data_IF_509774057829
#
_entry.id   IF_509774057829
#
_cell.length_a   1.000
_cell.length_b   1.000
_cell.length_c   1.000
_cell.angle_alpha   90.00
_cell.angle_beta   90.00
_cell.angle_gamma   90.00
#
_symmetry.space_group_name_H-M   'P 1'
#
loop_
_entity.id
_entity.type
_entity.pdbx_description
1 polymer ?
#
# COMPACT_ATOMS: atom_id res chain seq x y z
N UNK A 1 -19.21 2.55 15.77
CA UNK A 1 -18.75 3.44 14.70
C UNK A 1 -18.54 3.64 13.25
N UNK A 2 -18.84 4.50 12.87
CA UNK A 2 -19.55 4.53 11.09
C UNK A 2 -18.59 4.50 10.56
N UNK A 3 -17.94 3.67 9.73
CA UNK A 3 -16.98 3.10 8.82
C UNK A 3 -17.44 4.01 7.48
N UNK A 4 -16.37 4.36 6.41
CA UNK A 4 -16.06 5.12 5.35
C UNK A 4 -16.83 3.79 4.11
N UNK A 5 -17.98 4.46 3.53
CA UNK A 5 -18.27 3.35 2.36
C UNK A 5 -17.80 3.66 1.43
N UNK A 6 -16.73 3.01 0.19
CA UNK A 6 -16.06 3.16 -0.93
C UNK A 6 -17.02 2.33 -1.95
N UNK A 7 -17.82 3.08 -2.66
CA UNK A 7 -17.65 2.88 -4.56
C UNK A 7 -17.05 2.01 -5.57
N UNK A 8 -16.48 1.18 -5.44
CA UNK A 8 -15.52 0.76 -6.72
C UNK A 8 -16.17 0.08 -7.70
N UNK A 9 -15.52 0.38 -8.62
CA UNK A 9 -16.32 0.22 -9.93
C UNK A 9 -16.07 -1.47 -10.40
N UNK A 10 -15.31 -2.45 -9.83
CA UNK A 10 -15.23 -4.15 -9.96
C UNK A 10 -15.75 -4.93 -8.66
N UNK A 11 -15.29 -4.03 -7.54
CA UNK A 11 -16.31 -4.57 -6.16
C UNK A 11 -17.15 -4.18 -5.94
N UNK A 12 -17.78 -2.86 -6.25
CA UNK A 12 -19.50 -2.36 -5.76
C UNK A 12 -19.05 -1.73 -4.52
N UNK A 13 -20.04 -1.73 -3.86
CA UNK A 13 -19.85 -1.10 -2.66
C UNK A 13 -19.52 -1.98 -1.34
N UNK A 14 -18.05 -1.12 -0.85
CA UNK A 14 -17.78 -1.93 0.35
C UNK A 14 -17.32 -0.79 1.49
N UNK A 15 -17.37 -1.14 2.80
CA UNK A 15 -16.56 -0.76 4.30
C UNK A 15 -15.55 -0.90 4.33
N UNK A 16 -14.95 0.08 4.43
CA UNK A 16 -13.50 0.37 5.48
C UNK A 16 -13.89 1.17 7.38
N UNK A 17 -13.59 0.06 8.03
CA UNK A 17 -13.31 0.85 9.67
C UNK A 17 -12.15 0.57 10.41
N UNK A 18 -12.09 0.96 11.22
CA UNK A 18 -11.19 0.73 12.17
C UNK A 18 -9.73 1.27 12.13
N UNK A 19 -8.64 0.22 11.58
CA UNK A 19 -7.14 0.41 11.31
C UNK A 19 -7.59 1.08 9.89
N UNK A 20 -8.23 0.25 8.95
CA UNK A 20 -7.78 1.06 7.42
C UNK A 20 -8.37 2.10 7.36
N UNK A 21 -9.51 2.62 8.09
CA UNK A 21 -10.09 3.75 8.21
C UNK A 21 -9.32 5.36 8.43
N UNK A 22 -8.44 4.60 9.58
CA UNK A 22 -7.51 5.59 9.64
C UNK A 22 -6.01 5.71 8.94
N UNK A 23 -6.27 4.80 8.03
CA UNK A 23 -4.82 4.52 7.66
C UNK A 23 -5.26 4.93 6.15
N UNK A 24 -6.61 5.05 5.80
CA UNK A 24 -7.02 6.01 4.35
C UNK A 24 -7.06 7.21 4.68
N UNK A 25 -6.71 7.88 5.58
CA UNK A 25 -6.53 9.32 5.88
C UNK A 25 -4.84 9.98 5.99
N UNK A 26 -4.15 8.76 5.89
CA UNK A 26 -2.68 9.33 5.98
C UNK A 26 -2.49 9.52 4.46
N UNK A 27 -1.53 10.88 4.24
CA UNK A 27 -0.80 11.24 2.80
C UNK A 27 -0.04 9.74 2.25
N UNK A 28 0.64 9.09 3.27
CA UNK A 28 1.29 7.85 2.67
C UNK A 28 0.21 7.05 2.05
N UNK A 29 -0.91 6.99 2.22
CA UNK A 29 -2.09 5.51 1.21
C UNK A 29 -2.99 7.15 0.00
N UNK A 30 -2.94 8.71 0.85
CA UNK A 30 -3.53 9.12 -0.25
C UNK A 30 -3.00 9.45 -1.72
N UNK A 31 -1.26 9.75 -1.22
CA UNK A 31 -0.59 9.94 -2.52
C UNK A 31 -0.64 9.17 -3.93
N UNK A 32 -1.23 7.74 -3.50
CA UNK A 32 -1.40 6.19 -4.18
C UNK A 32 -2.54 6.72 -5.50
N UNK A 33 -3.43 7.98 -5.08
CA UNK A 33 -4.52 8.57 -5.75
C UNK A 33 -3.82 8.93 -6.84
N UNK A 34 -2.52 9.36 -6.60
CA UNK A 34 -2.26 9.87 -7.86
C UNK A 34 -1.25 9.16 -8.75
N UNK A 35 -0.74 8.26 -8.23
CA UNK A 35 -0.12 7.18 -9.10
C UNK A 35 -0.89 6.18 -9.72
N UNK A 36 -0.78 6.15 -11.07
CA UNK A 36 -1.16 5.26 -12.05
C UNK A 36 -0.70 3.63 -11.74
N UNK A 37 -1.19 2.75 -12.06
CA UNK A 37 -1.35 1.67 -11.67
C UNK A 37 -0.30 1.37 -12.51
N UNK A 38 -0.60 1.25 -14.35
CA UNK A 38 -0.16 0.95 -15.09
C UNK A 38 0.93 1.70 -16.11
N UNK A 39 1.58 3.19 -15.50
CA UNK A 39 2.41 3.94 -15.77
C UNK A 39 1.77 4.77 -16.72
N UNK A 40 2.59 4.62 -18.15
CA UNK A 40 2.37 5.67 -19.30
C UNK A 40 1.73 4.60 -19.99
N UNK A 41 1.11 3.53 -19.79
CA UNK A 41 -0.05 3.02 -20.45
C UNK A 41 -1.04 3.25 -20.85
N UNK A 42 -1.59 4.35 -20.37
CA UNK A 42 -2.96 5.14 -20.56
C UNK A 42 -2.55 5.79 -21.86
N UNK A 43 -1.43 6.07 -22.69
CA UNK A 43 -1.01 6.59 -23.88
C UNK A 43 -0.86 5.94 -24.90
N UNK A 44 -1.27 4.59 -24.81
CA UNK A 44 -1.68 3.35 -25.92
C UNK A 44 -3.16 3.18 -25.29
N UNK A 45 -3.28 2.69 -24.22
CA UNK A 45 -4.72 2.29 -23.79
C UNK A 45 -5.74 3.46 -23.11
N UNK A 46 -6.61 4.11 -23.77
CA UNK A 46 -7.14 5.67 -22.86
C UNK A 46 -8.18 5.06 -21.91
N UNK A 47 -7.99 3.82 -21.31
CA UNK A 47 -9.09 3.56 -20.41
C UNK A 47 -7.89 3.23 -19.37
N UNK A 48 -6.94 3.11 -19.44
CA UNK A 48 -5.51 2.69 -18.26
C UNK A 48 -5.37 3.51 -17.36
N UNK A 49 -6.43 4.42 -16.96
CA UNK A 49 -6.57 5.20 -15.70
C UNK A 49 -6.20 5.06 -14.30
N UNK A 50 -7.04 3.80 -13.91
CA UNK A 50 -6.51 3.45 -12.50
C UNK A 50 -5.31 3.20 -12.02
N UNK A 51 -5.67 3.96 -10.75
CA UNK A 51 -4.32 4.18 -9.90
C UNK A 51 -3.96 2.89 -8.87
N UNK A 52 -2.90 3.42 -8.18
CA UNK A 52 -2.28 2.80 -7.16
C UNK A 52 -3.65 2.57 -5.70
N UNK A 53 -4.06 3.77 -5.18
CA UNK A 53 -4.71 3.50 -4.64
C UNK A 53 -6.40 2.66 -4.77
N UNK A 54 -7.36 2.77 -5.97
CA UNK A 54 -8.23 1.61 -5.93
C UNK A 54 -7.84 0.53 -5.24
N UNK A 55 -6.71 -0.20 -6.71
CA UNK A 55 -5.82 -1.03 -6.39
C UNK A 55 -5.85 -1.68 -4.84
N UNK A 56 -4.73 -0.77 -4.42
CA UNK A 56 -4.86 -1.25 -3.22
C UNK A 56 -6.08 -1.57 -1.91
N UNK A 57 -7.14 -0.47 -2.02
CA UNK A 57 -8.24 -0.61 -1.92
C UNK A 57 -8.95 -1.77 -2.06
N UNK A 58 -9.23 -2.09 -3.58
CA UNK A 58 -9.80 -3.96 -3.99
C UNK A 58 -8.96 -5.06 -3.44
N UNK A 59 -7.65 -4.91 -3.13
CA UNK A 59 -6.92 -6.16 -2.71
C UNK A 59 -6.58 -6.17 -1.23
N UNK A 60 -7.04 -5.09 -0.35
CA UNK A 60 -7.71 -4.96 0.99
C UNK A 60 -8.84 -5.53 1.06
N UNK A 61 -10.05 -5.43 0.27
CA UNK A 61 -10.95 -5.71 0.40
C UNK A 61 -11.29 -7.35 0.15
N UNK A 62 -10.70 -7.69 -1.02
CA UNK A 62 -10.70 -9.25 -1.60
C UNK A 62 -9.78 -10.14 -0.61
N UNK A 63 -8.65 -9.22 0.52
CA UNK A 63 -8.07 -10.08 0.81
C UNK A 63 -8.93 -10.51 2.22
N UNK A 64 -9.60 -9.55 2.82
CA UNK A 64 -10.27 -9.68 4.03
C UNK A 64 -11.72 -10.96 3.54
N UNK A 65 -12.08 -10.69 2.31
CA UNK A 65 -13.07 -12.17 1.68
C UNK A 65 -12.27 -12.64 1.74
N UNK A 66 -11.04 -13.24 1.31
CA UNK A 66 -10.34 -15.07 1.80
C UNK A 66 -9.95 -15.16 3.08
N UNK A 67 -9.67 -14.30 3.76
CA UNK A 67 -9.58 -14.50 5.26
C UNK A 67 -10.92 -15.48 5.64
N UNK A 68 -11.95 -14.52 5.61
CA UNK A 68 -13.18 -14.97 6.12
C UNK A 68 -13.89 -16.09 5.49
N UNK A 69 -13.25 -16.55 4.08
CA UNK A 69 -13.24 -17.66 3.34
C UNK A 69 -12.53 -18.93 4.14
N UNK A 70 -11.68 -18.74 4.34
CA UNK A 70 -10.79 -19.60 5.06
C UNK A 70 -10.69 -20.05 6.62
N UNK A 71 -11.60 -18.73 7.01
CA UNK A 71 -11.93 -19.01 8.72
C UNK A 71 -10.72 -18.64 9.64
N UNK A 72 -10.36 -17.45 9.47
CA UNK A 72 -9.33 -16.85 9.78
C UNK A 72 -10.06 -15.95 11.03
N UNK A 73 -9.98 -15.73 12.41
CA UNK A 73 -10.41 -14.76 12.83
C UNK A 73 -10.19 -13.52 12.67
N UNK A 74 -11.09 -12.47 13.22
CA UNK A 74 -10.85 -10.99 12.88
C UNK A 74 -9.51 -10.05 13.42
N UNK A 75 -8.71 -11.00 13.80
CA UNK A 75 -7.31 -10.04 14.04
C UNK A 75 -6.13 -10.32 12.88
N UNK A 76 -6.58 -11.43 12.47
CA UNK A 76 -5.46 -12.37 11.59
C UNK A 76 -6.02 -11.57 10.33
N UNK A 77 -7.79 -11.51 9.77
CA UNK A 77 -7.91 -10.60 9.17
C UNK A 77 -7.80 -9.48 9.03
N UNK A 78 -7.82 -8.51 9.70
CA UNK A 78 -7.63 -7.40 9.50
C UNK A 78 -5.80 -7.13 9.34
N UNK A 79 -4.89 -7.58 9.50
CA UNK A 79 -3.91 -7.87 9.39
C UNK A 79 -3.49 -8.12 7.95
N UNK A 80 -4.26 -9.25 7.40
CA UNK A 80 -4.29 -9.71 5.78
C UNK A 80 -4.86 -7.79 5.32
N UNK A 81 -5.88 -7.81 5.50
CA UNK A 81 -6.79 -6.85 4.96
C UNK A 81 -5.95 -5.09 5.64
N UNK A 82 -4.78 -5.30 6.53
CA UNK A 82 -3.94 -4.02 6.25
C UNK A 82 -2.36 -4.13 5.53
N UNK A 83 -2.09 -5.42 5.67
CA UNK A 83 -0.61 -5.62 4.46
C UNK A 83 -1.61 -5.18 3.16
N UNK A 84 -2.84 -5.89 2.46
CA UNK A 84 -3.35 -5.69 1.23
C UNK A 84 -3.50 -4.54 1.19
N UNK A 85 -3.79 -3.32 2.03
CA UNK A 85 -3.66 -1.80 1.49
C UNK A 85 -2.61 -1.30 1.71
N UNK A 86 -1.50 -1.89 2.24
CA UNK A 86 -0.07 -1.31 2.55
C UNK A 86 0.99 -2.02 1.67
N UNK A 87 0.52 -2.71 0.77
CA UNK A 87 1.51 -3.66 -0.10
C UNK A 87 2.22 -2.63 -0.96
N UNK A 88 1.43 -1.68 -1.59
CA UNK A 88 2.09 -0.43 -2.78
C UNK A 88 2.55 0.88 -2.16
N UNK A 89 2.47 0.67 -1.08
CA UNK A 89 2.66 2.23 -0.50
C UNK A 89 3.91 3.36 -0.76
N UNK A 90 4.91 1.91 -1.00
CA UNK A 90 6.37 2.76 -1.46
C UNK A 90 6.33 3.12 -2.61
N UNK A 91 5.50 2.49 -3.62
CA UNK A 91 5.26 3.19 -4.81
C UNK A 91 5.60 4.69 -5.29
N UNK A 92 6.39 5.43 -5.70
CA UNK A 92 6.57 6.35 -6.57
C UNK A 92 5.69 6.85 -7.84
N UNK A 93 5.52 8.36 -8.28
CA UNK A 93 5.26 8.33 -9.59
C UNK A 93 5.81 7.74 -10.77
N UNK A 94 5.11 6.97 -11.65
CA UNK A 94 5.43 6.76 -12.85
C UNK A 94 5.94 4.87 -12.67
N UNK A 95 6.22 4.96 -11.63
CA UNK A 95 6.53 3.00 -10.55
C UNK A 95 7.45 2.83 -11.32
N UNK A 96 7.90 1.68 -11.55
CA UNK A 96 9.17 0.71 -12.47
C UNK A 96 9.22 2.10 -14.21
N UNK A 97 9.12 2.21 -14.54
CA UNK A 97 9.62 3.38 -15.49
C UNK A 97 10.34 4.59 -15.06
N UNK A 98 10.43 4.95 -13.73
CA UNK A 98 11.36 5.89 -13.05
C UNK A 98 12.19 5.03 -12.06
N UNK A 99 11.68 3.82 -11.19
CA UNK A 99 12.52 2.97 -10.06
C UNK A 99 13.60 2.55 -10.68
N UNK A 100 13.65 2.09 -12.29
CA UNK A 100 14.69 1.53 -12.63
C UNK A 100 15.68 2.34 -13.30
N UNK A 101 15.52 3.57 -12.94
CA UNK A 101 16.51 5.00 -13.37
C UNK A 101 17.14 5.02 -12.00
N UNK A 102 15.99 5.05 -10.81
CA UNK A 102 16.53 5.13 -9.26
C UNK A 102 16.90 4.33 -8.94
N UNK A 103 16.88 2.88 -8.85
CA UNK A 103 17.43 2.04 -8.74
C UNK A 103 18.32 2.00 -9.15
N UNK A 104 19.05 2.03 -10.29
CA UNK A 104 20.38 1.94 -11.20
C UNK A 104 21.01 3.54 -10.41
N UNK A 105 20.65 3.84 -9.68
CA UNK A 105 21.60 5.43 -9.10
C UNK A 105 21.40 5.75 -7.59
N UNK A 106 20.80 4.79 -6.69
CA UNK A 106 20.07 5.18 -5.89
C UNK A 106 20.20 3.91 -4.58
N UNK A 107 19.87 2.76 -5.20
CA UNK A 107 19.77 1.54 -4.71
C UNK A 107 18.88 1.54 -3.82
N UNK A 108 17.54 1.57 -4.13
CA UNK A 108 16.18 1.39 -3.29
C UNK A 108 15.14 1.29 -4.13
N UNK A 109 14.43 0.25 -4.05
CA UNK A 109 13.14 -0.24 -4.59
C UNK A 109 11.90 0.25 -3.73
N UNK A 110 10.47 -0.13 -4.18
CA UNK A 110 8.95 0.49 -3.82
C UNK A 110 9.56 -0.83 -2.85
N UNK A 111 9.44 -1.72 -2.79
CA UNK A 111 9.31 -2.91 -1.74
C UNK A 111 10.49 -2.67 -0.43
N UNK A 112 11.37 -2.09 -0.51
CA UNK A 112 12.14 -0.87 0.71
C UNK A 112 11.47 -0.27 1.15
N UNK A 113 11.16 0.81 0.33
CA UNK A 113 10.37 1.74 0.71
C UNK A 113 9.11 1.87 1.42
N UNK A 114 8.74 0.67 0.96
CA UNK A 114 6.99 0.27 1.62
C UNK A 114 7.27 -0.11 3.09
N UNK A 115 8.40 -0.99 2.84
CA UNK A 115 8.94 -1.52 4.63
C UNK A 115 9.17 -0.53 5.63
N UNK A 116 10.26 0.45 5.01
CA UNK A 116 10.68 1.45 5.94
C UNK A 116 9.33 2.67 6.17
N UNK A 117 8.23 2.75 4.93
CA UNK A 117 7.16 3.51 5.47
C UNK A 117 6.01 2.68 6.92
N UNK A 118 6.01 1.17 6.83
CA UNK A 118 5.08 0.46 7.45
C UNK A 118 6.14 0.85 8.87
N UNK A 119 7.31 0.55 8.84
CA UNK A 119 8.43 -0.05 9.91
C UNK A 119 8.65 1.32 10.74
N UNK A 120 8.43 2.67 10.07
CA UNK A 120 8.53 4.05 10.47
C UNK A 120 9.91 4.99 10.27
N UNK A 121 10.76 3.97 9.36
CA UNK A 121 12.34 4.12 8.88
C UNK A 121 12.15 5.32 7.75
N UNK A 122 10.89 5.57 7.74
CA UNK A 122 10.45 6.14 6.11
C UNK A 122 9.65 7.32 6.69
N UNK A 123 9.47 8.74 5.98
CA UNK A 123 8.33 9.55 6.37
C UNK A 123 8.87 10.33 4.63
N UNK A 124 7.11 10.26 4.51
CA UNK A 124 7.07 10.74 2.90
C UNK A 124 6.92 12.33 2.95
N UNK A 125 6.85 12.99 3.86
CA UNK A 125 6.85 14.34 4.16
C UNK A 125 8.72 14.84 4.56
N UNK A 126 8.63 16.20 3.99
CA UNK A 126 9.57 16.63 4.60
C UNK A 126 9.85 16.99 5.84
N UNK A 127 10.90 17.70 6.50
CA UNK A 127 11.27 17.85 7.63
C UNK A 127 10.27 19.40 7.82
N UNK A 128 10.44 20.38 6.56
CA UNK A 128 9.52 21.69 6.71
C UNK A 128 7.99 21.20 6.53
N UNK A 129 7.81 20.20 5.67
CA UNK A 129 6.11 19.76 6.01
C UNK A 129 5.26 18.96 7.08
N UNK A 130 6.21 18.38 7.77
CA UNK A 130 5.65 18.14 8.82
C UNK A 130 4.64 19.02 9.90
N UNK A 131 5.27 20.56 9.82
CA UNK A 131 4.19 21.37 10.60
C UNK A 131 2.72 21.87 9.94
N UNK A 132 2.31 21.46 8.54
CA UNK A 132 1.20 21.79 7.97
C UNK A 132 0.30 20.39 8.18
N UNK A 133 1.05 19.01 9.31
CA UNK A 133 -0.26 18.54 10.00
C UNK A 133 0.02 18.25 11.05
N UNK A 134 -0.92 19.10 11.80
CA UNK A 134 -1.55 18.86 13.33
C UNK A 134 -1.86 17.70 13.49
N UNK A 135 -0.83 17.12 14.60
CA UNK A 135 -1.46 15.68 15.61
C UNK A 135 -1.62 14.62 14.37
N UNK A 136 -0.25 14.58 13.37
CA UNK A 136 -0.48 12.96 12.46
C UNK A 136 0.10 12.33 13.14
N UNK A 137 -0.78 10.87 12.71
CA UNK A 137 -0.17 9.80 13.33
C UNK A 137 0.97 8.98 12.04
N UNK A 138 1.71 8.59 12.01
CA UNK A 138 2.49 7.90 11.11
C UNK A 138 1.74 5.97 11.54
N UNK A 139 2.37 5.35 10.01
CA UNK A 139 1.56 4.44 9.75
C UNK A 139 1.86 3.40 10.89
N UNK A 140 3.17 3.62 11.29
CA UNK A 140 3.09 2.55 12.21
C UNK A 140 2.56 2.62 13.83
N UNK A 141 2.79 3.88 14.16
CA UNK A 141 1.55 4.70 15.41
C UNK A 141 0.32 4.08 15.26
N UNK A 142 -0.33 4.12 13.81
CA UNK A 142 -1.49 3.69 13.69
C UNK A 142 -2.10 2.62 13.80
N UNK A 143 -1.10 1.46 13.46
CA UNK A 143 -0.62 -0.16 13.49
C UNK A 143 -1.05 -0.44 15.06
N UNK A 144 0.03 0.27 15.54
CA UNK A 144 0.28 -0.22 16.78
C UNK A 144 -0.74 0.14 18.16
N UNK A 145 -1.73 1.21 17.54
CA UNK A 145 -2.84 1.83 18.70
C UNK A 145 -4.05 0.34 17.99
N UNK A 146 -4.28 -0.30 17.05
CA UNK A 146 -4.93 -1.05 16.52
C UNK A 146 -4.24 -2.71 17.61
N UNK A 147 -3.12 -2.49 17.70
CA UNK A 147 -2.70 -4.33 18.49
C UNK A 147 -1.83 -4.66 17.16
N UNK A 148 -1.81 -4.45 15.99
CA UNK A 148 -0.94 -4.99 15.01
C UNK A 148 0.45 -4.21 14.40
N UNK A 149 1.48 -5.74 14.94
CA UNK A 149 2.83 -5.33 14.43
C UNK A 149 3.01 -5.00 13.17
N UNK A 150 4.24 -3.78 12.73
CA UNK A 150 4.48 -3.42 11.92
C UNK A 150 4.79 -4.02 11.03
N UNK A 151 6.57 -5.15 11.74
CA UNK A 151 7.11 -5.61 11.88
C UNK A 151 6.50 -7.05 10.89
N UNK A 152 5.56 -7.16 11.25
CA UNK A 152 4.42 -8.47 10.83
C UNK A 152 4.16 -8.41 9.54
N UNK A 153 3.59 -7.26 9.37
CA UNK A 153 3.01 -6.61 8.21
C UNK A 153 4.05 -6.62 6.89
N UNK A 154 4.67 -5.93 7.76
CA UNK A 154 6.20 -5.64 6.24
C UNK A 154 6.22 -7.63 5.88
N UNK A 155 6.55 -7.69 6.97
CA UNK A 155 7.23 -9.50 6.94
C UNK A 155 6.37 -10.13 5.92
N UNK A 156 4.67 -10.10 6.08
CA UNK A 156 3.77 -10.48 5.21
C UNK A 156 3.86 -9.93 3.67
N UNK A 157 4.18 -8.60 3.83
CA UNK A 157 4.13 -8.17 2.48
C UNK A 157 5.38 -8.54 1.69
N UNK A 158 6.27 -8.74 1.85
CA UNK A 158 8.20 -8.83 1.51
C UNK A 158 7.51 -10.65 1.54
N UNK A 159 7.12 -11.53 2.33
CA UNK A 159 6.82 -12.80 2.54
C UNK A 159 8.35 -13.20 3.65
N UNK A 160 7.90 -14.08 4.41
CA UNK A 160 8.68 -14.97 5.04
C UNK A 160 9.72 -15.69 3.91
N UNK A 161 11.24 -15.49 3.85
CA UNK A 161 12.05 -15.64 3.13
C UNK A 161 12.07 -15.66 1.83
N UNK A 162 11.64 -14.31 1.49
CA UNK A 162 11.51 -14.06 -0.38
C UNK A 162 13.18 -13.58 -1.07
N UNK A 163 13.16 -15.20 -1.32
CA UNK A 163 14.52 -14.91 -2.29
C UNK A 163 14.35 -14.75 -3.36
N UNK A 164 12.92 -13.99 -3.79
CA UNK A 164 12.60 -13.73 -5.02
C UNK A 164 12.98 -12.56 -5.74
N UNK A 165 14.17 -12.76 -6.51
CA UNK A 165 14.14 -11.29 -7.22
C UNK A 165 12.81 -10.88 -8.41
N UNK A 166 12.31 -9.24 -8.16
CA UNK A 166 11.34 -9.74 -9.35
C UNK A 166 11.91 -9.97 -10.57
N UNK A 167 11.33 -10.52 -11.28
CA UNK A 167 11.54 -10.81 -12.65
C UNK A 167 11.36 -9.58 -13.73
N UNK A 168 12.25 -9.09 -13.45
CA UNK A 168 12.45 -8.08 -15.15
C UNK A 168 12.15 -8.92 -16.38
N UNK A 169 11.03 -8.28 -17.19
CA UNK A 169 10.89 -8.35 -18.61
C UNK A 169 12.11 -8.87 -19.45
N UNK A 170 13.57 -8.44 -19.15
CA UNK A 170 14.58 -8.52 -19.53
C UNK A 170 15.27 -9.98 -19.58
N UNK A 171 14.86 -10.63 -18.14
CA UNK A 171 15.75 -11.35 -17.49
C UNK A 171 14.36 -12.89 -18.07
N UNK A 172 13.87 -12.90 -19.41
CA UNK A 172 14.07 -14.02 -20.02
C UNK A 172 14.33 -14.55 -20.97
N UNK A 173 15.55 -15.37 -20.66
CA UNK A 173 16.10 -16.24 -21.68
C UNK A 173 16.05 -17.63 -21.33
#
# INVERSE_FOLDING_TARGET
>A
MSGKVINDAIHGMFRIKGVREELLATPEFNKLSHIKQLGLAHLVFPGAHHTRFEHSLGVSHIGGLMADSVGLDEHEKSIVEVAGMLHDVGHGPYSHTLEHILHERGGADHMHITEGIITGDYDILREDENSLFDNRQKVPDILEKYDIDPEQVAGLIHGADAAGTERNLFNWS
#
